data_IF_186395410110
#
_entry.id   IF_186395410110
#
_cell.length_a   1.000
_cell.length_b   1.000
_cell.length_c   1.000
_cell.angle_alpha   90.00
_cell.angle_beta   90.00
_cell.angle_gamma   90.00
#
_symmetry.space_group_name_H-M   'P 1'
#
loop_
_entity.id
_entity.type
_entity.pdbx_description
1 polymer ?
#
# COMPACT_ATOMS: atom_id res chain seq x y z
N UNK A 1 15.85 -20.91 -85.31
CA UNK A 1 15.53 -22.04 -84.65
C UNK A 1 15.06 -21.27 -83.23
N UNK A 2 13.95 -21.89 -82.68
CA UNK A 2 13.04 -20.40 -81.51
C UNK A 2 13.19 -20.82 -80.17
N UNK A 3 13.36 -19.86 -79.16
CA UNK A 3 13.46 -20.28 -78.01
C UNK A 3 12.08 -20.03 -77.34
N UNK A 4 11.55 -20.58 -76.65
CA UNK A 4 9.98 -20.68 -75.63
C UNK A 4 10.68 -20.47 -74.96
N UNK A 5 10.21 -18.87 -74.03
CA UNK A 5 10.25 -18.64 -72.63
C UNK A 5 9.05 -19.72 -71.74
N UNK A 6 10.07 -20.58 -70.98
CA UNK A 6 8.58 -21.10 -69.34
C UNK A 6 7.91 -20.01 -69.24
N UNK A 7 6.84 -20.80 -68.97
CA UNK A 7 5.72 -19.38 -68.24
C UNK A 7 5.77 -19.83 -66.91
N UNK A 8 6.41 -18.89 -65.82
CA UNK A 8 6.54 -19.05 -64.14
C UNK A 8 5.02 -19.88 -63.95
N UNK A 9 5.18 -20.49 -62.90
CA UNK A 9 4.01 -20.89 -62.76
C UNK A 9 3.27 -20.40 -61.01
N UNK A 10 2.39 -20.05 -60.74
CA UNK A 10 1.82 -19.46 -59.63
C UNK A 10 1.68 -20.06 -58.53
N UNK A 11 1.59 -21.35 -58.50
CA UNK A 11 1.51 -22.12 -57.36
C UNK A 11 2.71 -21.96 -56.23
N UNK A 12 3.88 -21.96 -57.13
CA UNK A 12 5.34 -21.57 -56.03
C UNK A 12 4.96 -20.14 -55.64
N UNK A 13 5.11 -18.91 -55.97
CA UNK A 13 4.68 -17.83 -55.64
C UNK A 13 3.14 -17.98 -54.41
N UNK A 14 2.69 -18.35 -54.68
CA UNK A 14 1.62 -18.34 -52.92
C UNK A 14 1.93 -19.40 -51.90
N UNK A 15 3.17 -20.41 -52.51
CA UNK A 15 3.72 -21.09 -51.29
C UNK A 15 4.75 -20.20 -50.64
N UNK A 16 5.64 -19.63 -51.43
CA UNK A 16 6.40 -18.33 -50.45
C UNK A 16 5.96 -17.54 -49.98
N UNK A 17 4.47 -16.94 -50.46
CA UNK A 17 3.95 -15.96 -49.89
C UNK A 17 3.30 -15.90 -48.21
N UNK A 18 2.88 -17.56 -47.95
CA UNK A 18 2.41 -17.99 -47.11
C UNK A 18 3.28 -18.88 -46.00
N UNK A 19 4.39 -19.16 -46.30
CA UNK A 19 5.43 -18.87 -45.75
C UNK A 19 6.31 -17.68 -45.32
N UNK A 20 6.47 -16.73 -45.88
CA UNK A 20 6.70 -15.09 -45.55
C UNK A 20 5.56 -14.71 -44.14
N UNK A 21 4.56 -14.79 -44.38
CA UNK A 21 2.89 -14.45 -43.68
C UNK A 21 3.40 -15.59 -42.42
N UNK A 22 3.63 -16.91 -42.34
CA UNK A 22 3.73 -17.71 -41.25
C UNK A 22 4.89 -17.46 -40.21
N UNK A 23 5.97 -17.02 -40.81
CA UNK A 23 7.07 -16.48 -40.22
C UNK A 23 6.88 -14.70 -40.04
N UNK A 24 6.61 -14.11 -40.35
CA UNK A 24 5.69 -12.86 -39.62
C UNK A 24 4.94 -13.01 -38.63
N UNK A 25 3.95 -13.90 -38.79
CA UNK A 25 3.38 -13.85 -37.82
C UNK A 25 3.73 -14.57 -36.40
N UNK A 26 4.89 -15.20 -36.52
CA UNK A 26 5.72 -16.11 -35.53
C UNK A 26 6.62 -15.07 -35.11
N UNK A 27 7.13 -14.31 -35.97
CA UNK A 27 7.82 -13.60 -35.14
C UNK A 27 7.37 -12.22 -34.63
N UNK A 28 5.99 -12.18 -34.83
CA UNK A 28 5.04 -10.54 -34.02
C UNK A 28 4.70 -11.61 -32.64
N UNK A 29 4.15 -12.97 -32.49
CA UNK A 29 4.06 -13.67 -31.23
C UNK A 29 5.12 -13.36 -30.36
N UNK A 30 6.47 -14.09 -30.93
CA UNK A 30 7.66 -14.23 -30.36
C UNK A 30 8.03 -12.50 -29.55
N UNK A 31 7.84 -11.55 -29.89
CA UNK A 31 8.20 -10.37 -29.26
C UNK A 31 7.14 -9.62 -28.50
N UNK A 32 5.74 -10.26 -28.73
CA UNK A 32 4.44 -9.79 -27.53
C UNK A 32 4.49 -10.36 -26.06
N UNK A 33 5.11 -11.49 -26.05
CA UNK A 33 5.62 -12.03 -24.98
C UNK A 33 6.40 -11.52 -24.04
N UNK A 34 7.19 -10.80 -24.50
CA UNK A 34 8.37 -10.15 -23.88
C UNK A 34 7.52 -8.50 -23.31
N UNK A 35 6.35 -9.05 -22.47
CA UNK A 35 6.34 -7.68 -21.55
C UNK A 35 7.37 -6.90 -20.99
N UNK A 36 7.62 -5.63 -21.29
CA UNK A 36 8.66 -5.34 -20.13
C UNK A 36 8.47 -5.43 -19.08
N UNK A 37 9.31 -5.74 -17.80
CA UNK A 37 9.02 -5.38 -16.61
C UNK A 37 9.43 -4.17 -16.62
N UNK A 38 8.03 -3.64 -15.90
CA UNK A 38 8.62 -2.08 -14.89
C UNK A 38 9.83 -1.88 -14.36
N UNK A 39 10.33 -1.10 -14.55
CA UNK A 39 11.75 -0.79 -13.75
C UNK A 39 11.39 -0.87 -12.19
N UNK A 40 12.07 -1.78 -11.51
CA UNK A 40 11.70 -1.88 -10.02
C UNK A 40 11.62 -0.81 -9.25
N UNK A 41 10.91 0.29 -8.95
CA UNK A 41 11.13 1.26 -7.72
C UNK A 41 11.46 0.91 -6.51
N UNK A 42 12.21 1.97 -5.85
CA UNK A 42 13.18 1.75 -4.75
C UNK A 42 12.76 2.06 -4.04
N UNK A 43 11.21 2.17 -3.78
CA UNK A 43 10.45 3.17 -3.22
C UNK A 43 10.09 4.97 -3.47
N UNK A 44 9.95 5.76 -2.38
CA UNK A 44 8.93 5.28 -0.91
C UNK A 44 7.74 4.86 -1.23
N UNK A 45 7.64 3.49 -0.75
CA UNK A 45 6.33 2.82 -0.69
C UNK A 45 6.70 2.46 0.16
N UNK A 46 5.33 2.34 1.48
CA UNK A 46 4.38 2.17 2.70
C UNK A 46 3.78 0.76 2.85
N UNK A 47 4.29 -0.07 3.27
CA UNK A 47 3.32 -1.51 3.80
C UNK A 47 2.21 -1.04 4.79
N UNK A 48 1.07 -1.27 5.23
CA UNK A 48 0.47 -0.75 6.36
C UNK A 48 -0.26 -2.44 6.13
N UNK A 49 -1.34 -2.36 7.80
CA UNK A 49 -2.40 -3.54 7.98
C UNK A 49 -3.84 -2.83 8.30
N UNK A 50 -4.87 -2.57 7.26
CA UNK A 50 -5.78 -1.92 7.34
C UNK A 50 -6.88 -2.83 8.20
N UNK A 51 -7.03 -2.59 9.38
CA UNK A 51 -8.09 -3.11 10.25
C UNK A 51 -9.45 -2.58 10.20
N UNK A 52 -10.54 -3.27 8.98
CA UNK A 52 -11.70 -3.09 8.85
C UNK A 52 -12.82 -3.39 9.94
N UNK A 53 -13.56 -2.99 10.70
CA UNK A 53 -14.25 -3.17 11.12
C UNK A 53 -15.91 -3.44 10.65
N UNK A 54 -16.36 -4.44 11.11
CA UNK A 54 -17.92 -4.59 10.41
C UNK A 54 -18.77 -3.32 9.95
N UNK A 55 -18.91 -2.05 11.12
CA UNK A 55 -19.34 -0.78 10.80
C UNK A 55 -18.57 -0.10 9.64
N UNK A 56 -17.94 -0.65 8.97
CA UNK A 56 -17.11 0.51 7.85
C UNK A 56 -16.16 1.25 8.37
N UNK A 57 -16.05 1.10 9.73
CA UNK A 57 -14.78 2.42 10.21
C UNK A 57 -13.65 1.29 10.43
N UNK A 58 -12.47 2.02 9.91
CA UNK A 58 -11.06 1.21 9.85
C UNK A 58 -9.69 2.37 10.59
N UNK A 59 -8.81 1.49 10.86
CA UNK A 59 -7.84 2.20 11.26
C UNK A 59 -6.18 1.28 10.51
N UNK A 60 -5.38 2.19 10.48
CA UNK A 60 -4.17 1.83 9.52
C UNK A 60 -2.51 1.62 10.46
N UNK A 61 -2.71 0.31 10.86
CA UNK A 61 -1.43 -0.20 11.30
C UNK A 61 0.04 0.03 10.73
N UNK A 62 0.77 0.93 10.95
CA UNK A 62 2.03 0.97 10.18
C UNK A 62 2.95 -0.53 10.27
N UNK A 63 2.96 -0.71 9.16
CA UNK A 63 3.93 -2.22 9.42
C UNK A 63 5.67 -1.58 8.77
N UNK A 64 6.03 -1.71 7.22
CA UNK A 64 7.14 -1.84 6.49
C UNK A 64 7.36 -0.85 5.93
N UNK A 65 8.15 0.42 5.47
CA UNK A 65 8.10 1.13 4.53
C UNK A 65 9.80 1.09 3.85
N UNK A 66 9.40 0.54 2.67
CA UNK A 66 11.21 0.73 1.48
C UNK A 66 10.83 2.11 1.41
N UNK A 67 12.53 1.99 1.54
CA UNK A 67 12.93 3.47 0.75
C UNK A 67 14.45 2.80 -0.21
N UNK A 68 15.33 3.73 -0.81
CA UNK A 68 16.53 2.31 -1.74
C UNK A 68 16.94 1.09 -1.79
N UNK A 69 15.28 0.80 -1.87
CA UNK A 69 15.03 -0.97 -1.82
C UNK A 69 15.64 -1.28 -0.60
N UNK A 70 15.60 -1.00 0.62
CA UNK A 70 15.35 -1.73 2.12
C UNK A 70 14.21 -1.50 2.83
N UNK A 71 13.94 -2.19 3.52
CA UNK A 71 12.64 -1.92 4.37
C UNK A 71 13.22 -1.81 5.67
N UNK A 72 12.15 -0.37 6.11
CA UNK A 72 12.73 -0.10 7.36
C UNK A 72 10.84 0.13 8.31
N UNK A 73 10.95 0.11 10.00
CA UNK A 73 9.75 -0.23 10.69
C UNK A 73 8.66 1.24 10.63
N UNK A 74 7.58 1.30 9.90
CA UNK A 74 7.57 1.78 9.16
C UNK A 74 7.05 2.92 10.37
N UNK A 75 6.67 2.73 11.46
CA UNK A 75 6.11 3.25 13.14
C UNK A 75 7.32 4.31 13.19
N UNK A 76 8.47 3.45 13.16
CA UNK A 76 9.67 4.89 13.46
C UNK A 76 10.14 5.25 12.32
N UNK A 77 10.05 5.08 11.14
CA UNK A 77 10.74 5.80 9.77
C UNK A 77 10.42 7.32 9.81
N UNK A 78 11.25 8.18 10.29
CA UNK A 78 11.37 9.81 10.09
C UNK A 78 10.16 9.72 10.59
N UNK A 79 9.75 9.77 12.02
CA UNK A 79 8.80 9.92 13.49
C UNK A 79 8.68 11.43 13.67
N UNK A 80 8.99 12.16 13.17
CA UNK A 80 8.79 13.56 13.80
C UNK A 80 7.92 14.64 13.00
N UNK A 81 7.04 14.75 13.75
CA UNK A 81 6.12 14.45 14.69
C UNK A 81 5.25 13.63 14.70
N UNK A 82 5.50 12.44 13.26
CA UNK A 82 4.54 11.67 12.89
C UNK A 82 5.38 11.00 12.18
N UNK A 83 5.12 9.48 12.13
CA UNK A 83 5.86 8.52 11.20
C UNK A 83 5.43 8.66 9.73
N UNK A 84 6.31 9.01 8.57
CA UNK A 84 6.52 9.03 6.93
C UNK A 84 5.32 8.41 6.72
N UNK A 85 5.03 7.06 6.94
CA UNK A 85 3.94 5.75 6.81
C UNK A 85 2.42 6.58 7.26
N UNK A 86 2.67 7.35 8.45
CA UNK A 86 1.01 8.03 8.89
C UNK A 86 0.99 9.58 8.90
N UNK A 87 1.74 10.17 7.49
CA UNK A 87 1.35 11.36 7.34
C UNK A 87 0.07 11.80 6.62
N UNK A 88 -0.25 13.04 6.93
CA UNK A 88 -1.78 13.18 6.30
C UNK A 88 -2.19 13.36 4.65
N UNK A 89 -3.56 12.62 4.32
CA UNK A 89 -3.74 12.30 3.09
C UNK A 89 -3.06 11.84 2.19
N UNK A 90 -2.22 10.91 2.76
CA UNK A 90 -1.42 9.71 2.26
C UNK A 90 -2.40 8.57 2.09
N UNK A 91 -2.34 8.13 0.65
CA UNK A 91 -3.40 7.29 0.29
C UNK A 91 -2.75 5.74 0.44
N UNK A 92 -3.62 4.73 0.65
CA UNK A 92 -3.17 3.27 0.73
C UNK A 92 -4.27 2.12 -0.33
N UNK A 93 -3.98 1.87 -0.96
CA UNK A 93 -4.58 0.78 -1.66
C UNK A 93 -4.97 -0.79 -0.80
N UNK A 94 -5.50 -1.25 0.00
CA UNK A 94 -6.02 -2.26 0.60
C UNK A 94 -6.24 -3.25 -0.34
N UNK A 95 -5.35 -4.21 -0.38
CA UNK A 95 -5.72 -5.28 -1.55
C UNK A 95 -5.46 -6.67 -0.58
N UNK A 96 -6.53 -7.92 -1.30
CA UNK A 96 -6.60 -9.17 -0.64
C UNK A 96 -6.65 -9.78 -1.45
N UNK A 97 -5.20 -10.92 -1.17
CA UNK A 97 -4.55 -11.94 -2.21
C UNK A 97 -4.26 -11.11 -3.62
N UNK A 98 -3.90 -9.72 -3.66
CA UNK A 98 -3.23 -9.06 -4.74
C UNK A 98 -4.68 -8.13 -5.58
N UNK A 99 -5.74 -8.69 -5.02
CA UNK A 99 -6.71 -7.34 -5.46
C UNK A 99 -7.38 -6.18 -4.89
N UNK A 100 -7.37 -5.19 -5.30
CA UNK A 100 -8.13 -4.04 -4.66
C UNK A 100 -9.05 -4.32 -4.01
N UNK A 101 -9.24 -3.83 -2.92
CA UNK A 101 -10.20 -3.87 -2.18
C UNK A 101 -11.39 -2.46 -2.01
N UNK A 102 -10.45 -1.55 -2.40
CA UNK A 102 -10.68 0.30 -1.74
C UNK A 102 -9.17 0.80 -1.42
N UNK A 103 -9.72 1.80 -1.17
CA UNK A 103 -8.44 2.74 -0.81
C UNK A 103 -8.77 3.58 0.98
N UNK A 104 -7.81 3.66 1.45
CA UNK A 104 -7.75 4.18 2.79
C UNK A 104 -6.71 5.21 2.83
N UNK A 105 -7.61 7.07 3.28
CA UNK A 105 -6.82 7.85 3.32
C UNK A 105 -6.96 8.29 4.69
N UNK A 106 -5.38 8.37 4.94
CA UNK A 106 -5.20 8.89 6.74
C UNK A 106 -5.40 10.14 6.64
N UNK A 107 -6.29 10.85 7.81
CA UNK A 107 -6.84 11.82 7.86
C UNK A 107 -5.90 12.60 9.56
N UNK A 108 -5.37 11.44 9.96
CA UNK A 108 -4.22 11.85 11.17
C UNK A 108 -3.73 10.71 11.83
N UNK A 109 -2.72 10.71 12.38
CA UNK A 109 -2.00 9.65 13.43
C UNK A 109 -2.15 9.37 14.92
N UNK A 110 -2.09 8.59 15.66
CA UNK A 110 -2.30 8.06 17.29
C UNK A 110 -1.17 7.64 17.40
N UNK A 111 -0.79 7.78 18.27
CA UNK A 111 0.15 6.89 19.64
C UNK A 111 -0.82 5.79 20.57
N UNK A 112 -0.86 4.79 20.32
CA UNK A 112 -1.78 3.71 21.02
C UNK A 112 -0.32 3.39 21.67
N UNK A 113 -0.73 1.85 23.00
CA UNK A 113 -0.07 1.17 23.39
C UNK A 113 1.13 0.15 22.72
N UNK A 114 0.20 -0.20 21.78
CA UNK A 114 0.88 -1.29 21.49
C UNK A 114 1.71 -0.48 19.60
N UNK A 115 2.07 0.58 19.54
CA UNK A 115 2.03 1.39 18.55
C UNK A 115 1.76 2.46 17.70
N UNK A 116 2.19 2.74 16.70
CA UNK A 116 1.35 3.73 16.11
C UNK A 116 0.03 3.24 14.91
N UNK A 117 -0.50 3.88 15.14
CA UNK A 117 -2.18 3.86 14.16
C UNK A 117 -2.29 5.17 13.54
N UNK A 118 -2.98 5.45 11.91
CA UNK A 118 -3.42 6.11 11.21
C UNK A 118 -5.08 6.06 11.58
N UNK A 119 -5.34 7.49 12.17
CA UNK A 119 -6.86 7.62 11.60
C UNK A 119 -7.42 7.54 9.83
N UNK A 120 -8.48 7.65 9.46
CA UNK A 120 -8.72 7.62 8.32
C UNK A 120 -9.97 7.41 7.26
N UNK A 121 -10.18 7.75 6.10
CA UNK A 121 -12.00 7.38 5.12
C UNK A 121 -11.31 6.31 4.53
N UNK A 122 -11.97 5.09 5.03
CA UNK A 122 -11.82 4.21 4.08
C UNK A 122 -13.13 4.22 2.94
N UNK A 123 -12.65 3.92 1.72
CA UNK A 123 -13.59 3.75 0.63
C UNK A 123 -13.53 2.46 -0.48
N UNK A 124 -14.69 1.93 -0.18
CA UNK A 124 -14.25 0.31 -0.65
C UNK A 124 -14.26 0.86 -2.61
N UNK A 125 -13.76 -0.36 -3.22
CA UNK A 125 -14.22 -0.39 -4.78
C UNK A 125 -15.42 -0.50 -5.43
N UNK A 126 -16.30 -0.86 -4.45
CA UNK A 126 -18.15 -0.92 -4.76
C UNK A 126 -18.61 0.71 -4.75
N UNK A 127 -17.97 1.36 -3.73
CA UNK A 127 -18.28 2.75 -2.99
C UNK A 127 -18.02 3.41 -4.43
N UNK A 128 -16.79 3.33 -4.60
CA UNK A 128 -16.30 4.42 -5.54
C UNK A 128 -16.37 3.85 -7.07
N UNK A 129 -17.14 2.53 -7.20
CA UNK A 129 -17.90 2.53 -8.75
C UNK A 129 -19.15 3.21 -8.51
N UNK A 130 -20.03 2.98 -7.69
CA UNK A 130 -20.74 3.48 -7.78
C UNK A 130 -20.77 5.10 -7.63
N UNK A 131 -20.27 5.75 -6.78
CA UNK A 131 -20.03 7.46 -7.11
C UNK A 131 -19.40 7.76 -8.32
N UNK A 132 -18.38 6.89 -9.25
CA UNK A 132 -18.16 7.34 -10.71
C UNK A 132 -19.63 6.73 -11.48
N UNK A 133 -20.11 6.51 -11.32
CA UNK A 133 -21.42 5.97 -12.00
C UNK A 133 -22.61 7.27 -11.74
N UNK A 134 -22.84 7.61 -10.52
CA UNK A 134 -23.35 8.98 -10.22
C UNK A 134 -22.85 9.96 -11.10
N UNK A 135 -21.52 10.21 -10.73
CA UNK A 135 -20.45 11.36 -11.61
C UNK A 135 -21.22 11.57 -12.63
N UNK A 136 -21.09 10.20 -13.52
CA UNK A 136 -21.17 9.84 -15.00
C UNK A 136 -22.74 10.21 -15.49
N UNK A 137 -23.56 10.06 -14.86
CA UNK A 137 -24.89 9.93 -14.98
C UNK A 137 -25.53 11.59 -14.51
N UNK A 138 -24.82 12.14 -13.50
CA UNK A 138 -24.95 13.70 -13.73
C UNK A 138 -24.17 14.59 -14.40
N UNK A 139 -23.04 14.51 -14.80
CA UNK A 139 -22.66 14.69 -15.91
C UNK A 139 -23.63 14.82 -17.27
N UNK A 140 -24.27 13.50 -17.58
CA UNK A 140 -24.52 13.05 -18.60
C UNK A 140 -26.42 14.07 -18.66
N UNK A 141 -27.10 14.10 -17.40
CA UNK A 141 -27.57 15.33 -16.87
C UNK A 141 -27.71 16.89 -17.21
N UNK A 142 -26.28 17.04 -17.05
CA UNK A 142 -25.97 18.31 -16.89
C UNK A 142 -25.66 18.78 -18.22
N UNK A 143 -24.95 18.00 -19.41
CA UNK A 143 -25.03 18.23 -21.23
C UNK A 143 -26.14 17.80 -20.91
N UNK A 144 -27.32 17.22 -20.85
CA UNK A 144 -28.84 17.46 -21.97
C UNK A 144 -29.88 18.26 -20.88
N UNK A 145 -28.55 19.32 -20.20
CA UNK A 145 -29.75 20.48 -19.94
C UNK A 145 -28.33 21.87 -20.18
N UNK A 146 -27.68 21.54 -20.81
CA UNK A 146 -26.85 22.60 -21.77
C UNK A 146 -28.09 22.70 -22.44
N UNK A 147 -28.42 24.19 -22.43
CA UNK A 147 -28.96 25.11 -23.45
C UNK A 147 -28.82 24.75 -25.14
N UNK A 148 -29.89 24.13 -25.60
CA UNK A 148 -29.35 24.57 -27.37
C UNK A 148 -29.42 25.63 -27.82
N UNK A 149 -28.22 25.95 -28.49
CA UNK A 149 -27.99 27.21 -28.86
C UNK A 149 -28.75 27.87 -29.55
N UNK A 150 -29.96 29.05 -29.21
CA UNK A 150 -30.54 29.37 -29.82
C UNK A 150 -29.53 29.54 -31.28
N UNK A 151 -29.67 28.57 -32.59
CA UNK A 151 -28.97 29.60 -33.53
C UNK A 151 -29.75 30.73 -34.19
N UNK A 152 -30.55 31.67 -34.04
CA UNK A 152 -30.90 32.99 -34.19
C UNK A 152 -29.33 33.18 -34.86
N UNK A 153 -29.67 34.23 -35.88
CA UNK A 153 -28.17 35.22 -35.74
C UNK A 153 -27.80 36.16 -34.80
N UNK A 154 -26.94 36.56 -34.78
CA UNK A 154 -26.53 37.43 -33.38
C UNK A 154 -26.95 38.72 -33.82
N UNK A 155 -28.00 38.74 -32.63
CA UNK A 155 -28.63 40.21 -32.06
C UNK A 155 -28.27 40.89 -31.83
N UNK A 156 -27.42 42.17 -32.35
CA UNK A 156 -27.09 43.53 -32.16
C UNK A 156 -27.70 44.44 -31.18
N UNK A 157 -27.39 44.56 -30.44
CA UNK A 157 -28.10 45.80 -29.52
C UNK A 157 -28.10 47.03 -30.06
N UNK A 158 -28.88 47.58 -30.90
CA UNK A 158 -29.04 48.51 -31.11
C UNK A 158 -29.46 49.71 -30.21
N UNK A 159 -28.01 50.64 -30.09
CA UNK A 159 -28.32 51.53 -28.74
C UNK A 159 -29.41 52.76 -29.30
N UNK A 160 -30.37 53.22 -28.95
CA UNK A 160 -31.26 54.18 -29.39
C UNK A 160 -30.45 55.93 -28.95
N UNK A 161 -30.84 56.03 -30.15
CA UNK A 161 -30.21 57.72 -29.87
C UNK A 161 -31.04 58.38 -29.67
N UNK A 162 -31.27 59.21 -28.85
CA UNK A 162 -32.03 59.66 -27.91
C UNK A 162 -31.60 61.54 -27.84
N UNK A 163 -32.24 62.18 -29.21
CA UNK A 163 -31.30 63.77 -29.20
C UNK A 163 -32.84 64.43 -30.13
N UNK A 164 -33.11 65.61 -29.81
CA UNK A 164 -32.75 66.79 -29.05
C UNK A 164 -34.21 67.23 -28.25
N UNK A 165 -33.29 68.32 -27.49
CA UNK A 165 -34.09 70.11 -27.30
C UNK A 165 -32.82 70.42 -26.90
N UNK A 166 -32.94 72.14 -27.55
CA UNK A 166 -31.87 72.61 -28.24
C UNK A 166 -32.58 73.95 -28.10
N UNK A 167 -31.44 75.29 -28.04
CA UNK A 167 -30.15 75.60 -27.53
C UNK A 167 -30.40 76.36 -26.48
N UNK A 168 -29.55 77.81 -25.96
CA UNK A 168 -28.95 78.68 -27.11
C UNK A 168 -27.60 78.85 -27.12
N UNK A 169 -26.82 79.91 -26.71
CA UNK A 169 -25.70 80.35 -26.76
C UNK A 169 -25.25 81.52 -25.90
N UNK A 170 -23.94 81.18 -24.95
CA UNK A 170 -22.85 82.72 -25.28
C UNK A 170 -22.00 82.13 -24.68
N UNK A 171 -20.21 83.12 -24.92
CA UNK A 171 -18.92 83.35 -24.32
C UNK A 171 -18.85 85.09 -24.29
N UNK A 172 -17.87 85.42 -23.44
CA UNK A 172 -16.76 84.76 -22.88
C UNK A 172 -16.89 84.99 -21.39
N UNK A 173 -16.35 85.54 -20.22
CA UNK A 173 -14.34 85.91 -20.34
C UNK A 173 -13.84 85.34 -19.67
N UNK A 174 -12.89 85.49 -19.10
CA UNK A 174 -10.94 85.55 -19.85
C UNK A 174 -9.81 86.30 -18.70
N UNK A 175 -9.09 85.32 -18.48
CA UNK A 175 -8.04 85.83 -17.87
C UNK A 175 -7.36 84.63 -16.64
N UNK A 176 -6.05 84.51 -16.19
CA UNK A 176 -5.12 84.50 -17.04
C UNK A 176 -4.09 83.67 -16.56
N UNK A 177 -2.67 83.81 -17.46
CA UNK A 177 -1.06 83.20 -17.24
C UNK A 177 -0.92 81.91 -17.20
N UNK A 178 0.16 81.54 -17.11
CA UNK A 178 1.49 80.57 -17.61
C UNK A 178 2.31 79.90 -16.37
N UNK A 179 3.58 79.66 -16.60
CA UNK A 179 3.96 78.13 -16.08
C UNK A 179 5.25 77.85 -15.47
N UNK A 180 5.54 77.17 -14.10
CA UNK A 180 6.78 76.59 -14.48
C UNK A 180 6.86 75.85 -13.59
N UNK A 181 7.74 74.09 -13.78
CA UNK A 181 8.84 73.42 -15.02
C UNK A 181 9.10 72.48 -14.55
N UNK A 182 8.96 71.57 -15.63
CA UNK A 182 9.59 69.96 -15.79
C UNK A 182 11.18 69.78 -15.28
N UNK A 183 11.94 68.92 -15.74
CA UNK A 183 11.75 67.28 -15.45
C UNK A 183 13.28 66.76 -15.21
N UNK A 184 12.86 65.99 -14.74
CA UNK A 184 14.24 64.65 -15.28
C UNK A 184 15.29 64.42 -13.99
N UNK A 185 16.34 63.60 -13.65
CA UNK A 185 16.49 62.20 -14.12
C UNK A 185 17.30 61.72 -14.72
N UNK A 186 18.38 60.56 -13.44
CA UNK A 186 18.76 59.26 -13.68
C UNK A 186 19.56 58.58 -12.62
N UNK A 187 19.89 57.63 -13.34
CA UNK A 187 20.75 55.99 -12.48
C UNK A 187 22.56 56.43 -13.05
N UNK A 188 23.28 55.47 -13.03
CA UNK A 188 23.53 54.17 -11.87
C UNK A 188 24.49 54.05 -11.43
N UNK A 189 24.64 52.37 -11.01
CA UNK A 189 26.02 52.14 -10.47
C UNK A 189 27.16 52.93 -9.38
N UNK A 190 28.01 51.71 -8.84
CA UNK A 190 28.96 50.52 -9.14
C UNK A 190 29.23 49.92 -7.57
N UNK A 191 29.17 48.62 -7.78
CA UNK A 191 29.94 47.25 -7.13
C UNK A 191 31.16 47.85 -5.63
N UNK A 192 31.24 46.81 -4.77
CA UNK A 192 31.95 45.89 -3.99
C UNK A 192 33.41 46.28 -3.73
N UNK A 193 34.13 45.41 -2.65
CA UNK A 193 34.49 44.05 -2.01
C UNK A 193 34.87 44.47 -0.97
N UNK A 194 34.80 43.54 -0.31
CA UNK A 194 35.80 42.44 0.74
C UNK A 194 35.95 42.41 2.46
N UNK A 195 36.34 41.19 2.86
CA UNK A 195 37.19 40.62 3.93
C UNK A 195 36.23 41.62 5.68
N UNK A 196 36.39 40.29 6.40
CA UNK A 196 36.78 38.67 6.63
C UNK A 196 37.01 38.22 8.17
N UNK A 197 36.69 37.28 8.49
CA UNK A 197 36.90 36.65 9.81
C UNK A 197 37.38 36.76 10.96
N UNK A 198 36.62 36.19 11.95
CA UNK A 198 37.05 34.35 11.86
C UNK A 198 36.18 33.85 13.27
N UNK A 199 36.46 32.29 13.34
CA UNK A 199 36.42 31.73 14.79
C UNK A 199 35.53 31.35 16.32
N UNK A 200 34.99 30.12 15.96
CA UNK A 200 35.05 29.48 17.43
C UNK A 200 33.80 29.14 18.40
N UNK A 201 34.39 27.78 18.98
CA UNK A 201 32.70 27.46 19.88
C UNK A 201 32.71 27.27 20.92
N UNK A 202 32.35 26.59 22.18
CA UNK A 202 31.60 27.10 22.82
C UNK A 202 31.69 27.26 24.62
N UNK A 203 30.99 27.71 25.67
CA UNK A 203 30.13 26.43 26.30
C UNK A 203 28.69 26.51 27.15
N UNK A 204 28.19 25.64 27.18
CA UNK A 204 27.40 25.11 29.02
C UNK A 204 26.10 25.81 29.05
N UNK A 205 25.23 25.20 29.47
CA UNK A 205 24.21 25.83 30.08
C UNK A 205 24.25 25.89 31.50
N UNK A 206 23.21 26.69 32.68
CA UNK A 206 22.54 25.68 33.66
C UNK A 206 21.20 26.13 33.71
N UNK A 207 20.46 25.24 34.66
CA UNK A 207 18.92 25.34 34.67
C UNK A 207 18.09 26.25 35.01
N UNK A 208 17.09 26.24 34.81
CA UNK A 208 15.44 26.59 35.51
C UNK A 208 15.01 27.65 36.31
N UNK A 209 14.67 28.57 35.85
CA UNK A 209 13.21 28.70 36.74
C UNK A 209 11.75 28.99 36.01
N UNK A 210 10.88 28.93 36.86
CA UNK A 210 9.72 28.53 36.14
C UNK A 210 8.77 30.07 36.45
N UNK A 211 8.02 30.25 35.73
CA UNK A 211 7.18 31.40 35.82
C UNK A 211 5.75 30.86 34.61
N UNK A 212 4.83 31.92 35.26
CA UNK A 212 3.31 31.09 34.53
C UNK A 212 2.48 32.61 33.95
N UNK A 213 1.76 31.72 32.74
CA UNK A 213 0.79 32.86 32.11
C UNK A 213 1.71 33.79 31.11
N UNK A 214 1.69 33.79 29.06
CA UNK A 214 -0.08 34.22 28.99
C UNK A 214 -0.13 33.41 27.79
N UNK A 215 -1.52 33.31 27.68
CA UNK A 215 -2.01 32.22 26.11
C UNK A 215 -2.19 33.61 25.10
N UNK A 216 -1.08 33.69 23.88
CA UNK A 216 -1.92 33.84 22.90
C UNK A 216 -1.84 33.35 21.50
N UNK A 217 -2.63 33.55 20.48
CA UNK A 217 -2.66 32.49 19.42
C UNK A 217 -1.67 33.01 18.42
N UNK A 218 -0.53 31.95 18.26
CA UNK A 218 0.12 31.79 16.99
C UNK A 218 -0.22 30.80 15.58
N UNK A 219 -0.76 30.82 14.95
CA UNK A 219 -1.62 29.89 13.98
C UNK A 219 -0.32 29.30 13.12
N UNK A 220 -0.07 28.40 13.44
CA UNK A 220 1.25 27.52 12.45
C UNK A 220 0.90 26.91 10.93
N UNK A 221 1.44 27.52 10.37
CA UNK A 221 0.47 26.83 8.90
C UNK A 221 1.28 25.25 8.51
N UNK A 222 0.37 24.99 7.65
CA UNK A 222 1.50 23.75 7.39
C UNK A 222 2.58 23.76 6.64
N UNK A 223 3.27 22.07 6.73
CA UNK A 223 4.54 21.78 6.39
C UNK A 223 5.95 22.64 7.08
N UNK A 224 6.41 21.95 8.02
CA UNK A 224 7.63 22.13 8.35
C UNK A 224 8.30 20.99 7.91
N UNK A 225 8.39 20.64 6.57
CA UNK A 225 8.22 19.48 5.55
C UNK A 225 9.69 19.67 4.81
N UNK A 226 10.97 18.82 5.71
CA UNK A 226 12.47 18.95 4.89
C UNK A 226 12.70 18.65 3.58
N UNK A 227 12.80 19.66 2.35
CA UNK A 227 11.94 19.32 1.08
C UNK A 227 13.41 18.32 0.30
N UNK A 228 13.86 17.66 1.29
CA UNK A 228 14.81 16.44 1.20
C UNK A 228 13.90 15.11 1.83
N UNK A 229 12.69 15.12 2.02
CA UNK A 229 11.99 13.84 2.46
C UNK A 229 11.24 13.99 1.75
N UNK A 230 11.48 12.43 1.45
CA UNK A 230 10.69 11.52 0.11
C UNK A 230 9.13 11.64 0.92
N UNK A 231 8.52 11.77 -0.12
CA UNK A 231 6.98 11.53 0.22
C UNK A 231 6.58 10.27 -0.61
N UNK A 232 5.28 9.44 0.27
CA UNK A 232 4.14 9.09 -0.68
C UNK A 232 3.10 9.80 -1.77
N UNK A 233 2.18 8.70 -1.96
CA UNK A 233 0.93 8.63 -2.70
C UNK A 233 0.19 9.77 -1.70
N UNK A 234 -0.15 10.69 -2.08
CA UNK A 234 -1.27 11.70 -1.43
C UNK A 234 -2.63 11.76 -2.26
N UNK A 235 -3.62 12.08 -2.13
CA UNK A 235 -4.69 12.74 -2.58
C UNK A 235 -4.48 14.29 -2.88
N UNK A 236 -5.14 14.20 -4.44
CA UNK A 236 -4.91 15.95 -5.12
C UNK A 236 -6.07 16.72 -3.85
N UNK A 237 -4.83 17.69 -3.94
CA UNK A 237 -6.03 18.98 -2.64
C UNK A 237 -7.03 19.58 -3.16
N UNK A 238 -7.79 18.97 -4.45
CA UNK A 238 -9.26 19.28 -5.35
C UNK A 238 -10.23 19.06 -4.72
N UNK A 239 -9.91 17.47 -3.90
CA UNK A 239 -11.29 16.72 -3.28
C UNK A 239 -11.69 16.87 -1.95
N UNK A 240 -11.01 18.16 -1.46
CA UNK A 240 -11.43 18.51 -0.47
C UNK A 240 -12.62 19.63 0.22
N UNK A 241 -13.84 18.79 0.07
CA UNK A 241 -14.83 18.97 1.05
C UNK A 241 -14.46 19.57 2.34
N UNK A 242 -14.88 20.24 3.09
CA UNK A 242 -13.51 20.36 4.34
C UNK A 242 -14.74 19.67 5.40
N UNK A 243 -15.04 18.38 5.03
CA UNK A 243 -15.55 17.26 6.57
C UNK A 243 -14.27 17.23 7.28
N UNK A 244 -13.87 18.38 8.25
CA UNK A 244 -12.27 18.28 8.85
C UNK A 244 -12.75 17.38 10.20
N UNK A 245 -11.88 16.03 10.23
CA UNK A 245 -11.94 15.00 11.04
C UNK A 245 -10.87 15.94 12.13
N UNK A 246 -11.47 16.24 13.68
CA UNK A 246 -10.97 17.25 14.63
C UNK A 246 -9.52 16.25 14.79
N UNK A 247 -8.36 16.86 14.26
CA UNK A 247 -6.91 15.99 15.03
C UNK A 247 -6.73 16.22 16.51
N UNK A 248 -6.93 15.25 17.20
CA UNK A 248 -6.67 15.10 18.58
C UNK A 248 -8.71 14.77 19.30
N UNK A 249 -9.31 14.10 18.02
CA UNK A 249 -10.32 13.10 18.67
C UNK A 249 -9.62 11.58 18.94
N UNK A 250 -10.24 11.60 20.92
CA UNK A 250 -9.70 9.91 20.73
C UNK A 250 -10.20 9.01 20.06
N UNK A 251 -9.17 8.13 19.49
CA UNK A 251 -9.66 6.95 18.20
C UNK A 251 -11.25 6.18 18.68
N UNK A 252 -11.76 6.22 17.72
CA UNK A 252 -13.31 5.69 17.59
C UNK A 252 -13.49 4.50 17.84
N UNK A 253 -13.21 3.91 18.83
CA UNK A 253 -12.88 2.28 18.92
C UNK A 253 -13.67 1.47 18.28
N UNK A 254 -13.33 0.53 17.24
CA UNK A 254 -13.46 -0.80 16.48
C UNK A 254 -14.30 -1.60 17.16
N UNK A 255 -15.05 -1.71 16.62
CA UNK A 255 -16.78 -2.64 17.52
C UNK A 255 -17.06 -3.64 16.65
N UNK A 256 -17.21 -4.86 17.12
CA UNK A 256 -17.44 -5.99 15.84
C UNK A 256 -16.22 -6.71 15.36
N UNK A 257 -16.75 -7.81 15.06
CA UNK A 257 -15.09 -8.61 14.24
C UNK A 257 -14.65 -7.43 13.29
N UNK A 258 -13.26 -7.97 13.52
CA UNK A 258 -12.24 -6.36 12.58
C UNK A 258 -11.55 -7.93 11.35
N UNK A 259 -11.57 -7.11 9.99
CA UNK A 259 -10.66 -7.82 9.07
C UNK A 259 -9.65 -7.25 9.22
N UNK A 260 -8.57 -7.72 8.89
CA UNK A 260 -6.83 -7.49 8.48
C UNK A 260 -6.54 -7.69 6.95
N UNK A 261 -7.04 -6.35 6.45
CA UNK A 261 -6.35 -6.47 5.09
C UNK A 261 -4.55 -5.41 5.09
N UNK A 262 -3.82 -5.71 4.06
CA UNK A 262 -2.55 -5.29 3.74
C UNK A 262 -2.75 -4.54 2.88
N UNK A 263 -2.28 -3.57 2.72
CA UNK A 263 -2.16 -2.22 2.63
C UNK A 263 -1.41 -1.42 2.25
N UNK A 264 -0.87 -1.27 0.37
CA UNK A 264 0.30 -0.38 -0.27
C UNK A 264 -0.04 1.06 -0.28
N UNK A 265 0.66 1.70 0.11
CA UNK A 265 0.87 3.49 0.18
C UNK A 265 1.57 3.63 -1.45
N UNK A 266 0.97 3.01 -2.47
CA UNK A 266 1.72 2.74 -3.72
C UNK A 266 1.84 4.42 -4.72
N UNK A 267 2.97 4.71 -5.32
CA UNK A 267 2.60 5.95 -6.08
C UNK A 267 2.94 5.08 -7.84
N UNK A 268 3.81 4.06 -7.95
CA UNK A 268 4.41 3.86 -9.40
C UNK A 268 4.76 2.19 -9.68
N UNK A 269 4.26 1.57 -8.55
CA UNK A 269 3.92 0.09 -9.16
C UNK A 269 3.46 -0.60 -10.28
N UNK A 270 3.41 -2.22 -10.15
CA UNK A 270 2.60 -2.50 -11.16
C UNK A 270 1.15 -2.60 -10.76
N UNK A 271 0.18 -2.43 -12.31
CA UNK A 271 -1.34 -3.14 -12.17
C UNK A 271 -1.60 -4.29 -10.59
N UNK A 272 -2.52 -4.10 -9.87
CA UNK A 272 -2.67 -5.32 -9.03
C UNK A 272 -3.11 -6.98 -10.04
N UNK A 273 -2.93 -7.90 -9.46
CA UNK A 273 -2.77 -9.10 -9.67
C UNK A 273 -3.34 -10.05 -9.00
N UNK A 274 -3.95 -10.85 -8.99
CA UNK A 274 -4.37 -11.87 -8.31
C UNK A 274 -3.51 -12.81 -7.74
N UNK A 275 -2.89 -13.18 -6.49
CA UNK A 275 -1.94 -14.52 -5.89
C UNK A 275 -3.05 -15.46 -5.92
N UNK A 276 -4.18 -15.73 -5.92
CA UNK A 276 -4.93 -16.96 -5.84
C UNK A 276 -4.69 -18.16 -6.53
N UNK A 277 -4.35 -19.10 -6.07
CA UNK A 277 -3.78 -20.30 -6.85
C UNK A 277 -5.28 -20.86 -7.34
N UNK A 278 -5.62 -20.99 -8.40
CA UNK A 278 -6.80 -21.63 -8.91
C UNK A 278 -6.66 -22.92 -8.70
N UNK A 279 -7.77 -23.94 -8.31
CA UNK A 279 -7.41 -25.12 -8.59
C UNK A 279 -8.98 -26.55 -8.08
N UNK A 280 -9.13 -27.52 -8.27
CA UNK A 280 -9.99 -27.91 -8.06
C UNK A 280 -10.43 -28.65 -6.74
N UNK A 281 -11.23 -28.82 -6.06
CA UNK A 281 -12.27 -29.02 -4.53
C UNK A 281 -11.19 -29.97 -4.45
N UNK A 282 -11.25 -31.51 -5.20
CA UNK A 282 -10.46 -32.51 -4.93
C UNK A 282 -8.91 -32.19 -4.59
N UNK A 283 -8.45 -31.35 -5.47
CA UNK A 283 -7.11 -31.47 -5.30
C UNK A 283 -6.85 -30.57 -4.11
N UNK A 284 -7.76 -29.62 -3.73
CA UNK A 284 -7.93 -29.08 -2.36
C UNK A 284 -7.58 -29.82 -0.94
N UNK A 285 -8.66 -30.87 -1.18
CA UNK A 285 -8.77 -31.57 -0.38
C UNK A 285 -7.52 -32.58 0.11
N UNK A 286 -6.96 -32.86 -1.18
CA UNK A 286 -5.81 -33.64 -1.37
C UNK A 286 -4.58 -33.16 -0.42
N UNK A 287 -4.16 -31.81 -0.57
CA UNK A 287 -3.48 -30.77 -0.38
C UNK A 287 -3.04 -30.40 1.06
N UNK A 288 -4.61 -30.09 1.42
CA UNK A 288 -5.28 -30.09 3.01
C UNK A 288 -4.88 -31.38 3.84
N UNK A 289 -5.23 -33.03 3.48
CA UNK A 289 -4.61 -33.83 4.36
C UNK A 289 -3.37 -34.09 4.42
N UNK A 290 -2.26 -33.59 3.19
CA UNK A 290 -0.94 -33.45 3.35
C UNK A 290 -0.36 -32.59 4.23
N UNK A 291 -0.85 -31.29 4.33
CA UNK A 291 -0.84 -30.05 5.09
C UNK A 291 -0.87 -30.52 6.91
N UNK A 292 -2.25 -30.95 6.54
CA UNK A 292 -2.78 -31.22 8.13
C UNK A 292 -1.90 -32.24 8.55
N UNK A 293 -1.30 -33.78 8.12
CA UNK A 293 -0.50 -34.46 8.65
C UNK A 293 0.84 -33.98 9.02
N UNK A 294 1.43 -32.98 7.86
CA UNK A 294 3.00 -32.33 8.44
C UNK A 294 2.61 -31.70 9.96
N UNK A 295 1.52 -30.50 9.88
CA UNK A 295 1.33 -29.94 10.77
C UNK A 295 1.03 -30.84 12.15
N UNK A 296 0.08 -31.90 11.98
CA UNK A 296 0.17 -33.10 13.28
C UNK A 296 1.61 -33.49 13.74
N UNK A 297 2.19 -33.61 12.77
CA UNK A 297 3.61 -34.22 13.00
C UNK A 297 4.83 -33.41 13.62
N UNK A 298 4.40 -31.77 13.40
CA UNK A 298 4.80 -30.48 14.18
C UNK A 298 4.63 -30.58 15.81
N UNK A 299 2.91 -30.64 15.63
CA UNK A 299 2.58 -30.37 16.71
C UNK A 299 3.63 -31.72 17.81
N UNK A 300 2.98 -32.50 17.44
CA UNK A 300 3.56 -33.82 18.04
C UNK A 300 5.36 -33.81 18.71
N UNK A 301 5.79 -33.17 17.48
CA UNK A 301 7.26 -32.58 18.02
C UNK A 301 6.97 -31.83 18.83
N UNK A 302 6.29 -30.30 19.17
CA UNK A 302 6.34 -29.31 20.23
C UNK A 302 5.97 -29.74 21.27
N UNK A 303 5.25 -30.73 21.56
CA UNK A 303 4.56 -31.52 22.58
C UNK A 303 5.67 -32.47 23.67
N UNK A 304 6.23 -33.34 22.55
CA UNK A 304 7.31 -34.17 23.18
C UNK A 304 8.37 -32.82 23.65
N UNK A 305 9.12 -31.84 22.99
CA UNK A 305 9.93 -30.85 23.42
C UNK A 305 9.81 -30.18 24.73
N UNK A 306 8.12 -29.78 25.00
CA UNK A 306 7.72 -29.57 25.89
C UNK A 306 8.00 -29.99 27.28
N UNK A 307 7.51 -31.49 27.29
CA UNK A 307 7.58 -32.57 28.24
C UNK A 307 8.93 -32.90 28.89
N UNK A 308 9.80 -33.30 27.39
CA UNK A 308 11.72 -32.93 27.53
C UNK A 308 11.68 -31.89 28.44
N UNK A 309 11.57 -30.72 28.20
CA UNK A 309 12.41 -29.56 29.28
C UNK A 309 11.58 -29.60 31.05
N UNK A 310 10.73 -30.42 31.22
CA UNK A 310 9.82 -30.57 32.49
C UNK A 310 10.50 -31.37 33.32
N UNK A 311 11.73 -32.54 32.31
CA UNK A 311 12.01 -33.57 33.21
C UNK A 311 13.84 -34.12 33.30
N UNK A 312 14.59 -34.06 34.32
CA UNK A 312 15.40 -33.82 34.59
C UNK A 312 15.67 -35.52 34.53
N UNK A 313 15.15 -36.47 34.25
CA UNK A 313 15.53 -38.06 33.95
C UNK A 313 16.04 -38.75 32.58
N UNK A 314 16.24 -39.72 33.19
CA UNK A 314 17.26 -40.42 31.89
C UNK A 314 16.43 -40.35 30.57
N UNK A 315 17.69 -39.63 29.29
CA UNK A 315 17.18 -40.29 28.61
C UNK A 315 16.96 -41.16 27.74
N UNK A 316 15.15 -40.59 27.56
CA UNK A 316 14.43 -41.72 26.28
C UNK A 316 15.14 -42.16 24.61
N UNK A 317 14.60 -43.09 24.26
CA UNK A 317 14.74 -42.78 22.95
C UNK A 317 14.67 -41.99 21.91
N UNK A 318 15.59 -41.84 21.22
CA UNK A 318 15.69 -40.45 20.11
C UNK A 318 14.48 -40.70 19.20
N UNK A 319 13.88 -42.42 18.76
CA UNK A 319 13.35 -42.87 17.88
C UNK A 319 11.51 -43.34 18.21
N UNK A 320 11.18 -42.54 19.42
CA UNK A 320 9.82 -42.96 19.58
C UNK A 320 8.94 -41.36 19.37
N UNK A 321 8.42 -41.50 17.72
CA UNK A 321 7.53 -41.03 17.32
C UNK A 321 6.32 -40.55 18.21
N UNK A 322 5.74 -39.36 18.99
CA UNK A 322 4.89 -39.59 19.88
C UNK A 322 3.68 -39.33 19.53
N UNK A 323 2.77 -40.99 19.80
CA UNK A 323 1.91 -41.36 19.13
C UNK A 323 0.47 -41.12 19.97
N UNK A 324 0.64 -39.45 20.39
CA UNK A 324 -0.57 -38.87 20.68
C UNK A 324 -1.25 -38.66 19.50
N UNK A 325 -2.89 -39.00 19.92
CA UNK A 325 -3.56 -37.90 18.99
C UNK A 325 -3.77 -36.84 18.78
N UNK A 326 -3.94 -36.22 17.31
CA UNK A 326 -3.54 -34.77 17.59
C UNK A 326 -5.04 -34.25 16.66
N UNK A 327 -6.21 -33.28 17.69
CA UNK A 327 -7.42 -32.97 17.08
C UNK A 327 -7.50 -31.22 16.48
N UNK A 328 -7.58 -31.34 15.51
CA UNK A 328 -7.74 -29.87 14.89
C UNK A 328 -8.64 -29.19 15.30
N UNK A 329 -9.40 -28.50 16.15
CA UNK A 329 -10.70 -28.05 16.44
C UNK A 329 -11.04 -26.31 15.45
N UNK A 330 -9.82 -25.98 14.77
CA UNK A 330 -9.62 -25.20 13.93
C UNK A 330 -8.88 -25.61 12.48
N UNK A 331 -8.59 -25.35 11.42
CA UNK A 331 -7.71 -25.24 10.67
C UNK A 331 -8.58 -24.43 9.27
N UNK A 332 -7.31 -23.66 8.45
CA UNK A 332 -7.15 -23.14 7.47
C UNK A 332 -6.59 -22.57 6.58
N UNK A 333 -6.31 -23.57 5.42
CA UNK A 333 -5.59 -23.45 4.37
C UNK A 333 -5.74 -22.09 3.30
N UNK A 334 -5.01 -21.80 2.76
CA UNK A 334 -4.56 -20.95 1.62
C UNK A 334 -3.32 -21.50 1.04
N UNK A 335 -4.20 -21.18 -0.71
CA UNK A 335 -2.78 -21.31 -2.05
C UNK A 335 -2.72 -20.19 -2.55
N UNK A 336 -1.40 -20.17 -2.75
CA UNK A 336 -0.92 -18.88 -3.88
C UNK A 336 0.19 -19.12 -4.92
N UNK A 337 -0.30 -18.64 -5.55
CA UNK A 337 0.83 -18.33 -6.90
C UNK A 337 1.30 -17.17 -6.92
N UNK A 338 2.64 -17.03 -5.79
CA UNK A 338 3.41 -15.91 -5.62
C UNK A 338 4.07 -15.23 -6.66
N UNK A 339 4.30 -15.65 -7.82
CA UNK A 339 5.41 -16.03 -9.10
C UNK A 339 4.99 -15.43 -10.25
N UNK A 340 3.54 -15.82 -10.06
CA UNK A 340 2.70 -16.06 -11.54
C UNK A 340 3.33 -16.98 -11.96
N UNK A 341 4.17 -18.23 -11.93
CA UNK A 341 4.90 -19.43 -12.51
C UNK A 341 3.89 -20.76 -12.32
N UNK A 342 2.44 -20.59 -11.66
CA UNK A 342 1.69 -21.86 -11.68
C UNK A 342 2.55 -22.65 -10.02
N UNK A 343 3.60 -22.26 -9.35
CA UNK A 343 3.94 -22.96 -8.32
C UNK A 343 3.40 -22.44 -6.85
N UNK A 344 2.56 -23.72 -6.71
CA UNK A 344 1.60 -23.34 -5.38
C UNK A 344 2.60 -22.85 -4.04
N UNK A 345 2.63 -22.06 -3.84
CA UNK A 345 2.41 -21.62 -1.79
C UNK A 345 1.30 -22.47 -1.35
N UNK A 346 1.66 -22.74 -0.42
CA UNK A 346 0.40 -23.63 0.58
C UNK A 346 0.70 -22.90 2.21
N UNK A 347 -0.18 -22.38 2.79
CA UNK A 347 -0.14 -21.75 4.05
C UNK A 347 -1.80 -21.95 5.09
N UNK A 348 -1.08 -23.35 5.92
CA UNK A 348 -2.13 -23.48 6.32
C UNK A 348 -1.88 -23.03 8.03
N UNK A 349 -2.70 -22.67 8.74
CA UNK A 349 -3.13 -22.40 9.89
C UNK A 349 -3.95 -22.74 10.62
N UNK A 350 -3.65 -23.39 12.12
CA UNK A 350 -4.40 -24.23 12.36
C UNK A 350 -4.80 -24.80 14.08
N UNK A 351 -5.46 -24.84 14.79
CA UNK A 351 -5.65 -24.36 16.70
C UNK A 351 -5.93 -25.89 16.61
N UNK A 352 -5.20 -26.68 17.76
CA UNK A 352 -5.02 -28.69 17.45
C UNK A 352 -4.93 -28.40 19.29
N UNK A 353 -6.29 -29.71 19.91
CA UNK A 353 -5.94 -30.02 20.98
C UNK A 353 -5.13 -31.28 21.37
N UNK A 354 -4.60 -31.39 22.07
CA UNK A 354 -3.62 -32.55 22.23
C UNK A 354 -4.22 -32.67 24.02
N UNK A 355 -4.36 -34.41 23.77
CA UNK A 355 -4.77 -34.85 25.45
C UNK A 355 -3.32 -35.25 26.25
N UNK A 356 -2.78 -34.13 27.13
CA UNK A 356 -1.95 -34.35 27.58
C UNK A 356 -2.55 -34.30 29.27
N UNK A 357 -2.30 -35.69 30.24
CA UNK A 357 -3.04 -36.28 31.05
C UNK A 357 -2.91 -35.20 32.22
N UNK A 358 -1.67 -34.17 32.11
CA UNK A 358 -1.74 -33.39 33.00
C UNK A 358 -2.58 -31.73 33.02
N UNK A 359 -2.23 -31.31 31.85
CA UNK A 359 -2.62 -30.22 31.08
C UNK A 359 -3.79 -29.82 29.51
N UNK A 360 -4.80 -29.33 29.82
CA UNK A 360 -5.63 -29.13 28.34
C UNK A 360 -4.86 -27.73 27.35
N UNK A 361 -4.03 -28.54 26.80
CA UNK A 361 -2.88 -27.27 25.76
C UNK A 361 -3.79 -26.90 25.10
N UNK A 362 -3.51 -26.11 24.32
CA UNK A 362 -3.75 -25.80 22.69
C UNK A 362 -3.02 -25.16 22.02
N UNK A 363 -2.46 -26.13 21.00
CA UNK A 363 -1.36 -26.06 20.24
C UNK A 363 -1.70 -24.77 19.03
N UNK A 364 -1.14 -23.56 18.34
CA UNK A 364 -1.39 -23.34 17.13
C UNK A 364 -0.29 -22.90 16.51
N UNK A 365 -0.17 -23.60 15.44
CA UNK A 365 0.71 -24.07 13.95
C UNK A 365 0.20 -23.33 13.00
N UNK A 366 1.29 -22.80 11.83
CA UNK A 366 1.20 -22.33 11.34
C UNK A 366 2.59 -22.83 10.45
N UNK A 367 2.19 -23.82 8.88
CA UNK A 367 2.75 -24.62 8.15
C UNK A 367 2.94 -23.86 6.86
N UNK A 368 3.92 -23.10 6.28
CA UNK A 368 4.07 -22.90 4.82
C UNK A 368 4.99 -24.17 3.92
N UNK A 369 4.08 -24.40 2.77
CA UNK A 369 4.84 -25.42 2.16
C UNK A 369 4.72 -24.64 0.52
N UNK A 370 5.53 -25.73 -0.12
CA UNK A 370 5.55 -25.66 -1.48
C UNK A 370 5.35 -27.15 -2.53
N UNK A 371 4.59 -27.17 -3.40
CA UNK A 371 4.86 -28.43 -3.95
C UNK A 371 5.91 -28.86 -5.17
N UNK A 372 6.18 -29.62 -5.54
CA UNK A 372 7.18 -29.53 -6.86
C UNK A 372 6.21 -30.56 -7.50
N UNK A 373 7.34 -30.61 -8.74
CA UNK A 373 6.91 -31.15 -10.30
C UNK A 373 6.38 -32.72 -9.91
N UNK A 374 6.60 -33.27 -8.87
CA UNK A 374 6.34 -34.58 -8.67
C UNK A 374 4.91 -34.75 -7.74
N UNK A 375 4.47 -33.59 -7.04
CA UNK A 375 3.33 -33.56 -5.89
C UNK A 375 3.63 -33.76 -4.63
N UNK A 376 4.82 -33.83 -4.01
CA UNK A 376 5.20 -33.85 -2.90
C UNK A 376 5.81 -32.36 -2.42
N UNK A 377 5.25 -32.36 -1.04
CA UNK A 377 5.54 -30.86 -0.32
C UNK A 377 6.50 -30.55 1.03
N UNK A 378 7.43 -30.14 0.10
CA UNK A 378 8.70 -29.25 0.84
C UNK A 378 7.94 -28.34 1.94
N UNK A 379 8.23 -28.95 3.48
CA UNK A 379 8.17 -27.56 4.20
C UNK A 379 8.99 -26.18 4.23
N UNK A 380 8.60 -25.34 3.97
CA UNK A 380 9.02 -23.99 4.15
C UNK A 380 9.42 -23.05 5.26
N UNK A 381 8.39 -23.20 6.11
CA UNK A 381 7.94 -22.57 7.41
C UNK A 381 7.21 -23.88 8.21
N UNK A 382 7.72 -24.29 9.64
CA UNK A 382 6.81 -24.66 10.68
C UNK A 382 7.01 -23.78 11.88
N UNK A 383 6.12 -22.95 12.37
CA UNK A 383 5.79 -22.45 13.65
C UNK A 383 4.74 -22.90 14.32
N UNK A 384 5.20 -23.54 15.64
CA UNK A 384 3.95 -24.01 16.21
C UNK A 384 4.40 -24.06 18.06
N UNK A 385 3.27 -22.70 18.22
CA UNK A 385 3.65 -22.60 19.75
C UNK A 385 2.23 -23.23 20.24
N UNK A 386 1.87 -22.54 21.94
CA UNK A 386 0.77 -23.55 22.51
C UNK A 386 0.44 -21.93 23.72
N UNK A 387 -0.72 -22.31 24.17
CA UNK A 387 -1.46 -21.28 24.91
C UNK A 387 -1.01 -20.83 26.31
N UNK A 388 0.73 -21.61 26.71
CA UNK A 388 1.17 -21.32 27.72
C UNK A 388 2.65 -20.95 27.43
N UNK A 389 2.96 -20.18 25.63
CA UNK A 389 3.98 -20.00 26.05
C UNK A 389 4.28 -19.09 24.89
N UNK A 390 3.82 -18.28 25.06
CA UNK A 390 3.75 -17.15 23.80
C UNK A 390 4.59 -16.23 24.21
N UNK A 391 5.42 -15.86 25.66
CA UNK A 391 6.38 -15.47 25.60
C UNK A 391 7.38 -15.44 24.79
N UNK A 392 7.89 -16.71 24.80
CA UNK A 392 9.20 -17.38 24.22
C UNK A 392 8.67 -17.94 22.57
N UNK A 393 7.68 -17.99 22.21
CA UNK A 393 7.07 -18.39 20.57
C UNK A 393 5.64 -17.84 20.00
N UNK A 394 5.93 -16.97 19.30
CA UNK A 394 4.41 -15.90 18.87
C UNK A 394 3.04 -17.24 18.00
N UNK A 395 2.29 -16.83 18.06
CA UNK A 395 1.06 -17.74 17.37
C UNK A 395 1.39 -16.54 15.98
N UNK A 396 2.06 -17.30 14.61
CA UNK A 396 1.61 -16.63 13.66
C UNK A 396 0.23 -16.68 13.01
N UNK A 397 -0.23 -16.02 12.33
CA UNK A 397 -1.31 -15.86 11.73
C UNK A 397 -0.79 -15.07 10.25
N UNK A 398 -1.49 -15.55 9.37
CA UNK A 398 -1.13 -15.40 7.56
C UNK A 398 -2.73 -14.67 7.53
N UNK A 399 -2.06 -12.78 7.35
CA UNK A 399 -2.95 -11.66 6.89
C UNK A 399 -3.16 -12.04 5.32
N UNK A 400 -2.58 -11.75 4.16
CA UNK A 400 -2.37 -12.14 3.16
C UNK A 400 -0.95 -12.02 2.39
N UNK A 401 -1.23 -12.62 0.78
CA UNK A 401 0.27 -12.50 -0.39
C UNK A 401 -0.32 -10.79 -0.37
N UNK A 402 0.75 -10.14 -0.53
CA UNK A 402 0.85 -8.76 -0.72
C UNK A 402 2.63 -8.61 -1.60
N UNK A 403 2.06 -7.41 -2.68
CA UNK A 403 3.43 -7.20 -3.46
C UNK A 403 4.06 -6.01 -2.79
N UNK A 404 5.11 -6.42 -1.58
CA UNK A 404 5.94 -5.27 -0.53
C UNK A 404 6.87 -4.63 -1.32
N UNK A 405 7.60 -5.50 -2.70
CA UNK A 405 8.42 -4.31 -2.87
C UNK A 405 8.64 -3.86 -4.30
N UNK A 406 7.29 -3.98 -4.66
CA UNK A 406 6.64 -3.24 -6.22
C UNK A 406 7.44 -3.70 -6.83
N UNK A 407 7.55 -5.14 -7.28
CA UNK A 407 8.28 -5.97 -8.41
C UNK A 407 6.66 -7.05 -8.92
N UNK A 408 5.88 -6.63 -8.01
CA UNK A 408 4.89 -7.83 -8.63
C UNK A 408 4.24 -8.99 -8.22
N UNK A 409 5.34 -9.62 -7.52
CA UNK A 409 5.48 -11.13 -6.76
C UNK A 409 5.03 -10.57 -5.60
N UNK A 410 4.48 -11.76 -4.98
CA UNK A 410 3.35 -11.68 -3.52
C UNK A 410 4.75 -11.87 -2.57
N UNK A 411 4.60 -11.01 -1.62
CA UNK A 411 5.37 -11.64 -0.10
C UNK A 411 4.03 -12.15 0.89
N UNK A 412 4.35 -13.19 1.35
CA UNK A 412 3.42 -13.58 2.83
C UNK A 412 3.54 -12.64 3.84
N UNK A 413 2.35 -11.82 4.22
CA UNK A 413 2.49 -10.71 5.46
C UNK A 413 2.04 -11.94 6.84
N UNK A 414 2.41 -11.75 7.57
CA UNK A 414 2.31 -12.57 9.00
C UNK A 414 1.92 -11.25 10.02
N UNK A 415 0.77 -11.33 10.96
CA UNK A 415 0.87 -11.23 11.91
C UNK A 415 1.63 -11.96 13.43
N UNK A 416 2.55 -11.57 13.91
CA UNK A 416 3.36 -12.49 14.83
C UNK A 416 2.59 -12.06 16.04
N UNK A 417 1.86 -12.88 17.14
CA UNK A 417 1.14 -12.27 18.58
C UNK A 417 1.92 -13.30 19.37
N UNK A 418 2.82 -12.01 20.47
CA UNK A 418 3.65 -12.87 22.31
C UNK A 418 1.91 -12.42 23.23
N UNK A 419 2.55 -13.00 24.12
CA UNK A 419 2.14 -12.65 25.16
C UNK A 419 1.68 -11.10 25.79
N UNK A 420 3.24 -10.22 24.94
CA UNK A 420 2.90 -8.75 25.45
C UNK A 420 3.05 -7.94 24.35
N UNK A 421 2.37 -8.53 23.13
CA UNK A 421 2.03 -7.11 22.03
C UNK A 421 2.15 -8.33 21.02
N UNK A 422 1.77 -7.37 19.61
CA UNK A 422 2.06 -7.82 18.61
C UNK A 422 2.81 -7.31 17.83
N UNK A 423 3.93 -8.14 16.37
CA UNK A 423 4.32 -7.47 15.63
C UNK A 423 3.69 -7.73 14.25
N UNK A 424 4.45 -7.93 12.78
CA UNK A 424 4.16 -7.61 11.54
C UNK A 424 5.48 -8.44 10.84
N UNK A 425 5.85 -9.52 10.12
CA UNK A 425 6.62 -9.93 9.29
C UNK A 425 6.12 -10.08 7.75
N UNK A 426 7.09 -9.45 6.97
CA UNK A 426 6.98 -9.39 5.63
C UNK A 426 8.14 -10.71 4.80
N UNK A 427 7.41 -11.64 4.56
CA UNK A 427 8.65 -12.64 3.69
C UNK A 427 8.12 -13.07 2.25
N UNK A 428 9.71 -13.10 1.38
CA UNK A 428 9.60 -13.73 0.30
C UNK A 428 9.59 -15.38 0.41
N UNK A 429 9.02 -16.29 -0.33
CA UNK A 429 8.89 -17.38 0.02
C UNK A 429 10.19 -17.31 -1.76
N UNK A 430 11.25 -18.53 -1.39
CA UNK A 430 12.34 -18.71 -2.13
C UNK A 430 12.65 -20.08 -2.03
N UNK A 431 13.09 -21.00 -2.93
CA UNK A 431 13.47 -22.57 -3.19
C UNK A 431 13.59 -23.10 -1.46
N UNK A 432 12.43 -23.53 -1.32
CA UNK A 432 12.63 -24.20 0.56
C UNK A 432 12.91 -23.22 1.49
N UNK A 433 13.06 -22.46 1.58
CA UNK A 433 12.89 -21.44 2.64
C UNK A 433 12.02 -20.24 2.39
N UNK A 434 11.74 -19.73 4.01
CA UNK A 434 10.87 -18.51 4.02
C UNK A 434 11.85 -17.52 4.13
N UNK A 435 11.93 -16.51 3.44
CA UNK A 435 13.15 -15.03 3.49
C UNK A 435 12.98 -13.53 4.05
N UNK A 436 13.26 -13.42 5.17
CA UNK A 436 12.77 -12.15 6.28
C UNK A 436 12.75 -11.04 4.90
N UNK A 437 11.97 -10.16 4.75
CA UNK A 437 12.16 -8.76 3.94
C UNK A 437 12.22 -7.98 4.74
N UNK A 438 11.51 -7.87 6.24
CA UNK A 438 11.10 -7.26 6.90
C UNK A 438 10.25 -8.21 8.61
N UNK A 439 10.90 -7.97 9.32
CA UNK A 439 10.37 -8.16 10.86
C UNK A 439 10.20 -7.08 11.87
N UNK A 440 9.04 -6.81 12.34
CA UNK A 440 9.05 -5.50 13.39
C UNK A 440 9.34 -6.45 14.55
N UNK A 441 9.42 -5.51 15.71
CA UNK A 441 9.54 -5.96 17.23
C UNK A 441 7.88 -5.57 17.81
N UNK A 442 7.40 -6.41 18.77
CA UNK A 442 6.12 -6.49 19.50
C UNK A 442 6.29 -5.20 20.71
N UNK A 443 5.43 -4.06 20.23
CA UNK A 443 5.23 -3.21 21.23
C UNK A 443 6.22 -1.64 21.00
N UNK A 444 6.48 -2.02 19.63
CA UNK A 444 7.15 -0.63 19.00
C UNK A 444 6.68 1.14 18.79
#
# INVERSE_FOLDING_TARGET
MGFFLRPYSPRLYRKAALAVISAVCLAVVAFAQYAKKAPQTKGPRALGVLELAANGKAHLVAVAIMIDGKFYDAGAYKADPVPMSLQRDTVYEAVKTGNSQGLFTVGGALREKEGWIGDGKWRSTAQMEADKKKFKADQEKLAQKAPEVEQGPPKLKRGVPTADKTPPSATPPTGSDKPSSTPDKSTPTSDNPTAASDKSTPPAAPSAKSDKKQSEASAAPASDADPNRPILRRQPAEETSHEQTKSGSEPEALKGPIELIPAISDADGPDPRPYAYQMKPEEEQGRLKKMLAMASDEVKLRVAKAESSGSSGPKSDKNVRPTRDVQFQSSKMRVFDLSYSNEPVLVLTGEAKVPTGARDLMYMTTIVAREDIYGDLHKVLAQTTDNQHLDALPKYELIDAVDADGDGRGELLFRMNWDNGSAFGVYRVIGDRLWPLFEGKPGA
#
